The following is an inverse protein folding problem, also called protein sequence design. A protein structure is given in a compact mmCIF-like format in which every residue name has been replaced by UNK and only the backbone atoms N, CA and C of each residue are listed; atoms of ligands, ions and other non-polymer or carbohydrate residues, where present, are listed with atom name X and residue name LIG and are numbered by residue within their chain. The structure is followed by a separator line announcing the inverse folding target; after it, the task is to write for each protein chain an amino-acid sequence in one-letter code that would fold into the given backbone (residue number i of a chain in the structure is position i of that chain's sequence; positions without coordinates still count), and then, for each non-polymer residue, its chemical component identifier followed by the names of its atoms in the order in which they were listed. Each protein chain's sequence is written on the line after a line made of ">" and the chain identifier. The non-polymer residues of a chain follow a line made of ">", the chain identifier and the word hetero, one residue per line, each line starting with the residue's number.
data_IF_658548911872
#
_entry.id   IF_658548911872
#
_cell.length_a   1.000
_cell.length_b   1.000
_cell.length_c   1.000
_cell.angle_alpha   90.00
_cell.angle_beta   90.00
_cell.angle_gamma   90.00
#
_symmetry.space_group_name_H-M   'P 1'
#
loop_
_entity.id
_entity.type
_entity.pdbx_description
1 polymer ?
#
# COMPACT_ATOMS: atom_id res chain seq x y z
N UNK A 1 16.76 28.54 5.69
CA UNK A 1 16.85 26.68 5.77
C UNK A 1 15.22 26.79 5.25
N UNK A 2 14.80 26.44 3.79
CA UNK A 2 13.27 25.92 3.58
C UNK A 2 13.09 25.18 4.24
N UNK A 3 12.33 24.49 5.01
CA UNK A 3 11.60 23.70 5.80
C UNK A 3 10.51 23.02 4.89
N UNK A 4 11.28 22.65 3.89
CA UNK A 4 10.65 21.72 2.56
C UNK A 4 9.59 20.88 3.97
N UNK A 5 8.13 21.10 4.25
CA UNK A 5 7.20 20.04 4.86
C UNK A 5 7.30 19.00 4.00
N UNK A 6 7.76 18.12 3.81
CA UNK A 6 7.69 16.58 3.33
C UNK A 6 5.96 16.23 3.54
N UNK A 7 5.64 16.44 2.62
CA UNK A 7 4.20 16.19 2.83
C UNK A 7 4.09 14.70 2.17
N UNK A 8 4.06 13.98 4.00
CA UNK A 8 4.27 12.62 3.34
C UNK A 8 3.00 12.27 3.22
N UNK A 9 3.13 11.44 1.28
CA UNK A 9 1.43 10.91 0.72
C UNK A 9 1.39 9.70 1.24
N UNK A 10 0.43 9.78 2.18
CA UNK A 10 -0.13 8.63 2.97
C UNK A 10 -1.36 7.85 2.38
N UNK A 11 -1.30 7.03 1.84
CA UNK A 11 -3.07 6.52 1.59
C UNK A 11 -3.76 5.34 2.71
N UNK A 12 -4.86 6.00 2.34
CA UNK A 12 -5.74 4.14 3.13
C UNK A 12 -5.51 3.55 2.45
N UNK A 13 -5.18 2.59 2.82
CA UNK A 13 -5.29 1.10 2.83
C UNK A 13 -5.63 -0.17 3.42
N UNK A 14 -6.36 -1.31 2.41
CA UNK A 14 -6.55 -2.62 3.29
C UNK A 14 -5.83 -3.38 3.06
N UNK A 15 -4.66 -3.49 4.50
CA UNK A 15 -4.06 -4.56 4.56
C UNK A 15 -4.67 -5.96 4.99
N UNK A 16 -4.52 -6.81 4.50
CA UNK A 16 -5.30 -8.19 4.62
C UNK A 16 -4.10 -9.34 5.43
N UNK A 17 -4.89 -9.25 7.08
CA UNK A 17 -4.02 -10.40 7.36
C UNK A 17 -4.36 -11.49 7.79
N UNK A 18 -4.42 -12.91 7.65
CA UNK A 18 -5.27 -13.93 7.88
C UNK A 18 -6.22 -13.81 6.94
N UNK A 19 -7.29 -13.12 6.24
CA UNK A 19 -7.85 -13.17 5.38
C UNK A 19 -9.12 -11.84 6.37
N UNK A 20 -8.58 -10.98 7.19
CA UNK A 20 -9.62 -9.88 7.98
C UNK A 20 -8.79 -8.56 7.15
N UNK A 21 -9.26 -7.80 6.84
CA UNK A 21 -8.96 -6.79 6.31
C UNK A 21 -9.08 -5.79 7.72
N UNK A 22 -7.54 -5.04 7.45
CA UNK A 22 -7.79 -3.72 8.70
C UNK A 22 -7.06 -2.91 7.78
N UNK A 23 -7.93 -1.42 7.76
CA UNK A 23 -7.69 0.05 7.49
C UNK A 23 -6.90 0.34 7.85
N UNK A 24 -5.25 0.70 7.28
CA UNK A 24 -4.60 1.65 7.19
C UNK A 24 -3.58 2.98 6.89
N UNK A 25 -3.17 3.74 7.32
CA UNK A 25 -2.37 4.81 6.74
C UNK A 25 -0.82 4.18 6.40
N UNK A 26 -0.70 3.69 5.02
CA UNK A 26 0.74 3.67 4.46
C UNK A 26 1.24 5.01 3.81
N UNK A 27 2.30 5.00 3.61
CA UNK A 27 3.38 5.98 3.33
C UNK A 27 3.37 5.33 1.99
N UNK A 28 3.13 6.07 0.73
CA UNK A 28 3.44 5.30 -0.49
C UNK A 28 4.46 5.81 -1.28
N UNK A 29 5.10 6.85 -1.16
CA UNK A 29 6.49 7.66 -1.33
C UNK A 29 7.72 7.21 -0.82
N UNK A 30 7.82 5.53 -0.89
CA UNK A 30 9.00 4.82 0.06
C UNK A 30 9.61 4.12 -0.75
N UNK A 31 10.70 3.72 0.07
CA UNK A 31 11.39 1.87 -0.61
C UNK A 31 10.88 0.57 -0.17
N UNK A 32 10.97 -0.16 -1.00
CA UNK A 32 10.27 -1.17 -1.17
C UNK A 32 10.37 -2.03 0.61
N UNK A 33 12.05 -1.77 0.90
CA UNK A 33 12.51 -2.40 2.00
C UNK A 33 11.34 -1.55 3.47
N UNK A 34 11.09 0.05 3.14
CA UNK A 34 10.42 0.83 3.90
C UNK A 34 9.06 0.38 3.88
N UNK A 35 8.34 -0.05 2.90
CA UNK A 35 7.22 -0.48 3.15
C UNK A 35 6.76 -1.71 3.43
N UNK A 36 7.45 -2.87 3.00
CA UNK A 36 7.55 -4.18 4.21
C UNK A 36 8.04 -3.90 5.73
N UNK A 37 8.95 -2.89 5.88
CA UNK A 37 9.22 -2.74 7.58
C UNK A 37 7.75 -2.05 7.81
N UNK A 38 7.11 -1.18 7.80
CA UNK A 38 5.84 -0.24 7.98
C UNK A 38 4.63 -1.32 7.84
N UNK A 39 4.77 -2.32 6.86
CA UNK A 39 3.69 -3.58 7.31
C UNK A 39 3.84 -4.62 8.14
N UNK A 40 5.25 -4.44 8.21
CA UNK A 40 5.94 -5.48 9.29
C UNK A 40 5.57 -5.32 10.95
N UNK A 41 5.53 -3.52 11.47
CA UNK A 41 4.71 -2.78 12.26
C UNK A 41 3.49 -2.91 12.67
N UNK A 42 2.84 -2.90 11.40
CA UNK A 42 1.27 -2.96 11.35
C UNK A 42 0.80 -4.63 12.09
N UNK A 43 1.78 -5.34 11.39
CA UNK A 43 1.58 -6.66 11.84
C UNK A 43 1.47 -6.88 12.90
N UNK A 44 2.88 -6.72 13.41
CA UNK A 44 3.02 -6.85 15.02
C UNK A 44 2.12 -6.01 15.80
N UNK A 45 1.76 -4.86 15.33
CA UNK A 45 0.66 -4.26 16.11
C UNK A 45 -0.53 -4.91 16.20
N UNK A 46 -1.22 -5.32 14.65
CA UNK A 46 -2.35 -6.39 15.14
C UNK A 46 -2.02 -7.46 15.78
N UNK A 47 -1.29 -8.45 15.70
CA UNK A 47 -0.87 -9.64 16.08
C UNK A 47 0.29 -9.61 17.00
N UNK A 48 0.77 -9.27 18.23
CA UNK A 48 1.73 -9.56 19.08
C UNK A 48 2.45 -10.47 19.46
N UNK A 49 1.95 -11.68 18.63
CA UNK A 49 2.35 -12.94 18.72
C UNK A 49 3.74 -13.32 17.88
N UNK A 50 3.02 -12.83 16.56
CA UNK A 50 3.24 -13.17 14.97
C UNK A 50 4.13 -11.99 15.00
N UNK A 51 5.65 -12.13 15.42
CA UNK A 51 6.82 -11.53 14.69
C UNK A 51 7.58 -11.83 13.81
N UNK A 52 6.96 -12.77 12.74
CA UNK A 52 7.01 -12.87 10.81
C UNK A 52 7.27 -11.39 10.36
N UNK A 53 8.44 -11.12 9.38
CA UNK A 53 8.58 -9.92 8.94
C UNK A 53 8.11 -10.07 7.63
N UNK A 54 7.54 -9.37 6.73
CA UNK A 54 6.79 -9.33 5.20
C UNK A 54 8.37 -9.42 4.04
N UNK A 55 7.75 -10.48 3.87
CA UNK A 55 8.93 -10.97 2.94
C UNK A 55 8.37 -10.25 1.60
N UNK A 56 6.99 -10.80 1.04
CA UNK A 56 5.99 -10.57 -0.36
C UNK A 56 5.20 -9.04 0.03
N UNK A 57 4.74 -8.55 -0.76
CA UNK A 57 3.57 -7.22 -1.04
C UNK A 57 2.87 -7.35 -2.18
N UNK A 58 1.77 -7.89 -2.31
CA UNK A 58 0.73 -7.23 -3.39
C UNK A 58 0.12 -6.55 -3.20
N UNK A 59 -0.37 -5.70 -4.06
CA UNK A 59 -1.34 -5.09 -3.98
C UNK A 59 -2.61 -4.85 -5.12
N UNK A 60 -3.99 -5.05 -4.44
CA UNK A 60 -4.81 -5.22 -5.22
C UNK A 60 -5.49 -4.07 -5.48
N UNK A 61 -5.52 -3.83 -6.60
CA UNK A 61 -6.09 -2.71 -7.53
C UNK A 61 -7.73 -3.10 -7.80
N UNK A 62 -8.47 -2.36 -7.36
CA UNK A 62 -10.09 -2.25 -8.07
C UNK A 62 -10.17 -1.13 -8.49
N UNK A 63 -10.57 -1.39 -9.72
CA UNK A 63 -10.96 0.07 -11.03
C UNK A 63 -12.49 -0.71 -11.08
N UNK A 64 -13.29 0.51 -10.98
CA UNK A 64 -14.67 0.61 -11.11
C UNK A 64 -14.93 0.89 -12.81
N UNK A 65 -15.74 -0.32 -13.49
CA UNK A 65 -15.70 0.42 -14.86
C UNK A 65 -16.57 0.65 -15.45
N UNK A 66 -17.06 1.50 -16.19
CA UNK A 66 -18.24 2.19 -16.79
C UNK A 66 -19.88 1.61 -17.06
N UNK A 67 -19.38 -0.27 -16.92
CA UNK A 67 -20.69 -0.62 -16.62
C UNK A 67 -21.02 -1.32 -15.07
N UNK A 68 -20.23 -0.66 -14.56
CA UNK A 68 -20.59 -0.59 -13.04
C UNK A 68 -19.62 -1.98 -12.42
N UNK A 69 -19.25 -2.83 -13.41
CA UNK A 69 -18.00 -4.22 -12.76
C UNK A 69 -17.14 -3.87 -12.13
N UNK A 70 -16.56 -3.93 -11.18
CA UNK A 70 -15.62 -4.32 -10.54
C UNK A 70 -14.71 -4.83 -11.02
N UNK A 71 -13.24 -4.27 -11.54
CA UNK A 71 -12.08 -4.85 -11.97
C UNK A 71 -11.11 -4.99 -10.89
N UNK A 72 -10.72 -6.34 -10.19
CA UNK A 72 -9.27 -6.68 -9.09
C UNK A 72 -7.91 -7.52 -10.39
N UNK A 73 -7.27 -6.05 -9.77
CA UNK A 73 -5.83 -6.48 -10.85
C UNK A 73 -4.95 -6.86 -9.88
N UNK A 74 -4.07 -7.98 -9.89
CA UNK A 74 -3.09 -8.12 -8.74
C UNK A 74 -1.80 -7.78 -9.19
N UNK A 75 -1.33 -6.93 -8.56
CA UNK A 75 0.26 -6.26 -8.71
C UNK A 75 1.15 -6.65 -7.63
N UNK A 76 1.92 -7.43 -7.56
CA UNK A 76 3.29 -8.07 -6.99
C UNK A 76 4.16 -7.30 -6.88
N UNK A 77 4.52 -6.30 -5.95
CA UNK A 77 5.92 -5.72 -5.87
C UNK A 77 7.06 -6.46 -5.92
N UNK A 78 7.87 -6.25 -6.76
CA UNK A 78 9.36 -7.03 -7.23
C UNK A 78 10.63 -6.38 -6.47
N UNK A 79 10.55 -4.35 -7.12
CA UNK A 79 11.54 -4.01 -7.00
C UNK A 79 10.46 -2.30 -6.59
N UNK A 80 11.72 -1.64 -5.97
CA UNK A 80 11.35 -0.32 -5.53
C UNK A 80 10.31 1.14 -6.90
N UNK A 81 10.83 0.62 -8.05
CA UNK A 81 10.34 1.29 -8.91
C UNK A 81 8.88 0.05 -9.15
N UNK A 82 8.34 -0.67 -8.62
CA UNK A 82 7.07 -0.99 -8.86
C UNK A 82 6.45 -0.21 -7.80
N UNK A 83 6.60 -0.27 -6.46
CA UNK A 83 6.53 1.09 -5.61
C UNK A 83 6.24 2.35 -5.92
N UNK A 84 6.55 3.06 -6.94
CA UNK A 84 6.58 4.24 -7.37
C UNK A 84 5.48 4.33 -8.65
N UNK A 85 4.94 3.03 -8.53
CA UNK A 85 3.49 3.47 -10.31
C UNK A 85 2.76 3.22 -8.63
N UNK A 86 2.76 2.75 -7.90
CA UNK A 86 1.42 2.96 -6.83
C UNK A 86 0.95 4.79 -6.80
N UNK A 87 2.07 5.15 -6.17
CA UNK A 87 1.97 6.75 -6.66
C UNK A 87 1.61 7.30 -7.65
N UNK A 88 1.81 7.16 -8.88
CA UNK A 88 1.58 7.17 -10.22
C UNK A 88 -0.06 6.64 -10.60
N UNK A 89 -0.29 6.00 -10.04
CA UNK A 89 -1.72 5.24 -10.49
C UNK A 89 -2.83 6.05 -9.53
N UNK A 90 -2.69 7.16 -8.96
CA UNK A 90 -3.84 8.00 -8.08
C UNK A 90 -4.08 9.90 -8.95
N UNK A 91 -4.18 9.49 -10.51
CA UNK A 91 -4.21 10.98 -10.80
C UNK A 91 -5.66 11.05 -12.08
N UNK A 92 -6.28 9.58 -12.39
CA UNK A 92 -7.72 10.07 -13.13
C UNK A 92 -9.17 8.93 -12.41
N UNK A 93 -9.59 9.66 -11.40
CA UNK A 93 -10.69 9.72 -11.20
C UNK A 93 -11.45 10.49 -10.70
N UNK A 94 -11.19 11.95 -11.31
CA UNK A 94 -12.45 12.83 -11.53
C UNK A 94 -12.15 13.44 -13.13
N UNK A 95 -13.38 13.48 -13.60
CA UNK A 95 -14.04 14.11 -14.91
C UNK A 95 -15.76 13.70 -14.33
#
# INVERSE_FOLDING_TARGET
>A
MEIFAVKKNTHLAAVYYNQKPNLFRIHIDVTMDDLKHQLSQLNNRLNCRDARRVTDVEYHRSSVCTNRSVLFTNMKFQNDGDVSSLSTVRRDQLS
#
